data_IF_073436039195
#
_entry.id   IF_073436039195
#
_cell.length_a   1.000
_cell.length_b   1.000
_cell.length_c   1.000
_cell.angle_alpha   90.00
_cell.angle_beta   90.00
_cell.angle_gamma   90.00
#
_symmetry.space_group_name_H-M   'P 1'
#
loop_
_entity.id
_entity.type
_entity.pdbx_description
1 polymer ?
#
# COMPACT_ATOMS: atom_id res chain seq x y z
N UNK A 1 -15.98 -23.27 0.85
CA UNK A 1 -14.18 -22.95 -0.11
C UNK A 1 -13.78 -21.61 1.13
N UNK A 2 -12.79 -21.78 0.73
CA UNK A 2 -11.93 -20.25 1.49
C UNK A 2 -11.62 -19.33 0.20
N UNK A 3 -11.42 -18.49 0.33
CA UNK A 3 -11.38 -17.61 -1.16
C UNK A 3 -10.52 -15.96 -0.05
N UNK A 4 -9.09 -15.98 -0.94
CA UNK A 4 -8.57 -14.91 -0.27
C UNK A 4 -7.38 -14.62 -1.66
N UNK A 5 -7.85 -13.14 -1.22
CA UNK A 5 -6.54 -11.98 -2.23
C UNK A 5 -5.43 -12.29 -1.86
N UNK A 6 -4.46 -12.63 -3.21
CA UNK A 6 -3.24 -12.35 -3.20
C UNK A 6 -1.90 -11.14 -3.15
N UNK A 7 -2.32 -10.50 -1.74
CA UNK A 7 -1.43 -9.59 -1.27
C UNK A 7 -0.15 -9.99 -0.11
N UNK A 8 0.77 -10.54 -0.63
CA UNK A 8 1.80 -11.19 -0.14
C UNK A 8 2.45 -10.22 1.07
N UNK A 9 2.74 -8.88 0.87
CA UNK A 9 2.66 -8.16 2.30
C UNK A 9 2.99 -8.47 3.34
N UNK A 10 1.43 -8.48 3.78
CA UNK A 10 1.08 -8.54 4.75
C UNK A 10 1.36 -9.65 6.03
N UNK A 11 1.57 -10.88 5.11
CA UNK A 11 2.26 -12.21 5.63
C UNK A 11 3.64 -11.45 5.81
N UNK A 12 4.72 -10.17 5.33
CA UNK A 12 6.17 -10.55 5.72
C UNK A 12 6.19 -9.65 6.82
N UNK A 13 7.33 -10.32 8.02
CA UNK A 13 7.69 -9.73 8.96
C UNK A 13 7.77 -8.46 9.38
N UNK A 14 8.96 -8.28 8.19
CA UNK A 14 8.69 -6.37 8.49
C UNK A 14 7.25 -5.98 8.50
N UNK A 15 6.04 -6.10 7.65
CA UNK A 15 4.90 -5.53 8.34
C UNK A 15 4.04 -5.55 9.53
N UNK A 16 4.27 -7.27 9.86
CA UNK A 16 4.28 -7.97 11.06
C UNK A 16 4.89 -7.09 12.17
N UNK A 17 5.72 -6.52 11.85
CA UNK A 17 6.51 -5.41 12.63
C UNK A 17 5.98 -4.04 13.00
N UNK A 18 5.90 -3.66 11.81
CA UNK A 18 5.33 -2.21 11.44
C UNK A 18 3.97 -2.58 11.71
N UNK A 19 2.82 -3.38 11.77
CA UNK A 19 1.67 -2.95 12.71
C UNK A 19 1.47 -3.24 13.95
N UNK A 20 2.31 -4.21 14.41
CA UNK A 20 2.81 -4.19 15.97
C UNK A 20 3.05 -3.05 17.00
N UNK A 21 3.96 -2.36 16.12
CA UNK A 21 4.57 -0.53 16.41
C UNK A 21 3.15 -0.14 16.45
N UNK A 22 2.71 0.29 15.37
CA UNK A 22 1.29 0.70 15.61
C UNK A 22 0.64 0.46 16.41
N UNK A 23 0.07 -0.50 16.86
CA UNK A 23 -1.05 -0.87 17.47
C UNK A 23 -0.28 -1.12 19.12
N UNK A 24 1.21 -0.94 19.40
CA UNK A 24 1.44 -0.90 20.91
C UNK A 24 1.80 0.83 21.60
N UNK A 25 1.47 1.28 19.81
CA UNK A 25 1.36 2.99 20.29
C UNK A 25 3.12 3.31 20.63
N UNK A 26 3.45 2.73 20.01
CA UNK A 26 5.24 3.32 19.65
C UNK A 26 5.62 4.89 19.22
N UNK A 27 4.59 5.42 18.06
CA UNK A 27 4.37 6.45 17.17
C UNK A 27 3.31 7.06 18.01
N UNK A 28 2.31 7.00 18.95
CA UNK A 28 1.42 7.64 19.39
C UNK A 28 0.19 7.28 18.32
N UNK A 29 -0.26 8.35 18.27
CA UNK A 29 -1.32 8.31 17.21
C UNK A 29 -1.31 8.38 15.64
N UNK A 30 -1.34 6.88 14.85
CA UNK A 30 -1.09 6.95 13.46
C UNK A 30 -1.70 8.63 12.68
N UNK A 31 -1.31 9.19 12.23
CA UNK A 31 -1.97 10.57 11.48
C UNK A 31 -1.81 10.21 10.17
N UNK A 32 -0.64 10.22 9.57
CA UNK A 32 -0.46 10.32 8.19
C UNK A 32 0.32 9.54 7.75
N UNK A 33 -0.10 9.03 6.05
CA UNK A 33 0.85 7.75 5.63
C UNK A 33 0.98 8.68 4.32
N UNK A 34 2.15 8.28 4.18
CA UNK A 34 3.11 8.91 2.55
C UNK A 34 3.45 7.32 1.88
N UNK A 35 2.82 6.71 0.88
CA UNK A 35 3.30 6.19 -0.09
C UNK A 35 3.42 6.82 -1.60
N UNK A 36 5.07 5.90 -1.89
CA UNK A 36 5.54 5.95 -3.26
C UNK A 36 5.87 4.57 -4.01
N UNK A 37 4.86 4.34 -5.21
CA UNK A 37 5.26 3.03 -5.43
C UNK A 37 5.45 3.83 -7.39
N UNK A 38 6.71 3.28 -7.77
CA UNK A 38 7.37 3.48 -9.80
C UNK A 38 7.74 2.83 -10.04
N UNK A 39 7.91 1.97 -11.30
CA UNK A 39 8.84 1.54 -12.37
C UNK A 39 8.62 2.34 -13.63
N UNK A 40 9.65 1.71 -14.25
CA UNK A 40 9.26 2.23 -16.08
C UNK A 40 8.93 1.21 -17.16
N UNK A 41 8.09 0.74 -17.29
CA UNK A 41 7.35 0.33 -18.66
C UNK A 41 6.76 0.27 -19.07
N UNK A 42 7.50 0.52 -20.61
CA UNK A 42 6.66 0.51 -22.34
C UNK A 42 6.06 -0.22 -23.06
N UNK A 43 6.58 -1.32 -22.75
CA UNK A 43 6.30 -2.99 -23.06
C UNK A 43 4.97 -3.06 -23.45
N UNK A 44 4.49 -2.85 -25.10
CA UNK A 44 3.41 -2.61 -25.05
C UNK A 44 2.56 -4.35 -25.30
N UNK A 45 3.27 -5.39 -25.38
CA UNK A 45 2.43 -6.53 -24.85
C UNK A 45 2.55 -7.02 -23.34
N UNK A 46 2.93 -6.61 -22.37
CA UNK A 46 2.48 -6.43 -21.14
C UNK A 46 0.89 -6.51 -20.80
N UNK A 47 0.34 -6.95 -20.25
CA UNK A 47 -1.08 -6.81 -19.81
C UNK A 47 -1.24 -5.41 -19.13
N UNK A 48 -0.53 -4.96 -18.76
CA UNK A 48 -0.58 -3.92 -17.70
C UNK A 48 -1.01 -2.33 -18.65
N UNK A 49 -0.12 -2.52 -20.04
CA UNK A 49 -0.38 -1.21 -20.89
C UNK A 49 -1.54 -1.81 -21.63
N UNK A 50 -2.58 -2.55 -21.45
CA UNK A 50 -3.72 -2.97 -22.45
C UNK A 50 -4.94 -2.94 -21.20
N UNK A 51 -5.55 -1.57 -22.11
CA UNK A 51 -6.44 -1.34 -21.21
C UNK A 51 -7.80 -2.05 -21.36
N UNK A 52 -8.15 -2.33 -22.05
CA UNK A 52 -9.61 -3.56 -22.80
C UNK A 52 -9.57 -4.74 -21.59
N UNK A 53 -8.17 -4.85 -21.09
CA UNK A 53 -8.00 -6.15 -20.05
C UNK A 53 -8.19 -5.75 -18.27
N UNK A 54 -8.06 -4.53 -18.24
CA UNK A 54 -7.59 -3.79 -16.97
C UNK A 54 -6.72 -3.14 -16.41
N UNK A 55 -6.01 -3.20 -17.89
CA UNK A 55 -4.21 -2.79 -17.30
C UNK A 55 -4.73 -1.03 -16.81
N UNK A 56 -3.44 -0.79 -16.31
CA UNK A 56 -3.01 0.85 -15.34
C UNK A 56 -2.31 0.55 -14.33
N UNK A 57 -1.40 1.90 -13.72
CA UNK A 57 -0.78 1.73 -12.48
C UNK A 57 -1.77 1.62 -11.53
N UNK A 58 -3.07 1.72 -11.23
CA UNK A 58 -3.68 2.03 -10.45
C UNK A 58 -4.10 0.40 -9.94
N UNK A 59 -4.23 0.20 -11.27
CA UNK A 59 -5.12 -1.51 -10.47
C UNK A 59 -3.59 -2.41 -10.06
N UNK A 60 -2.44 -2.50 -10.91
CA UNK A 60 -0.71 -2.68 -10.74
C UNK A 60 -0.24 -2.48 -9.43
N UNK A 61 0.03 -1.42 -8.97
CA UNK A 61 0.73 -1.06 -8.05
C UNK A 61 0.17 0.13 -6.79
N UNK A 62 -0.78 0.81 -7.79
CA UNK A 62 -1.50 1.55 -6.64
C UNK A 62 -2.40 0.81 -5.80
N UNK A 63 -2.35 -0.23 -6.34
CA UNK A 63 -3.21 -1.11 -5.00
C UNK A 63 -2.86 -1.62 -4.05
N UNK A 64 -1.33 -1.75 -4.27
CA UNK A 64 -0.33 -1.76 -2.54
C UNK A 64 -0.52 -0.77 -2.24
N UNK A 65 -0.57 0.24 -2.27
CA UNK A 65 -0.45 1.65 -1.90
C UNK A 65 -1.59 1.92 -0.97
N UNK A 66 -2.87 1.75 -1.52
CA UNK A 66 -4.25 1.43 -0.91
C UNK A 66 -4.17 0.49 0.52
N UNK A 67 -3.88 -0.88 0.10
CA UNK A 67 -3.82 -1.80 0.82
C UNK A 67 -3.00 -1.68 2.10
N UNK A 68 -1.69 -1.42 1.69
CA UNK A 68 -0.79 -1.38 2.82
C UNK A 68 -0.94 0.08 3.71
N UNK A 69 -1.66 1.30 3.07
CA UNK A 69 -2.36 2.36 4.44
C UNK A 69 -3.43 1.66 4.85
N UNK A 70 -4.20 0.78 4.70
CA UNK A 70 -5.87 0.23 5.12
C UNK A 70 -5.38 -0.26 5.99
N UNK A 71 -3.90 -1.46 5.79
CA UNK A 71 -3.38 -2.23 6.91
C UNK A 71 -2.73 -1.16 8.22
N UNK A 72 -1.57 0.04 7.86
CA UNK A 72 -1.44 0.83 8.82
C UNK A 72 -2.58 1.21 9.63
N UNK A 73 -3.70 1.79 9.25
CA UNK A 73 -4.96 2.22 9.48
C UNK A 73 -6.07 1.54 10.04
N UNK A 74 -5.63 0.53 9.66
CA UNK A 74 -6.98 -0.60 9.96
C UNK A 74 -8.12 -0.31 9.91
N UNK A 75 -8.68 0.30 9.11
CA UNK A 75 -9.40 1.24 8.52
C UNK A 75 -9.49 1.37 6.98
N UNK A 76 -10.81 1.53 6.34
CA UNK A 76 -11.22 2.01 4.88
C UNK A 76 -11.17 3.68 5.17
N UNK A 77 -10.82 4.30 3.71
CA UNK A 77 -10.72 5.76 3.82
C UNK A 77 -12.08 6.23 3.53
N UNK A 78 -12.77 7.37 4.06
CA UNK A 78 -14.70 7.98 3.83
C UNK A 78 -14.66 8.34 2.52
N UNK A 79 -13.50 8.65 2.00
CA UNK A 79 -13.23 9.43 0.81
C UNK A 79 -12.15 9.87 0.19
N UNK A 80 -11.68 10.37 -0.90
CA UNK A 80 -11.18 10.63 -2.04
C UNK A 80 -10.67 11.39 -2.45
N UNK A 81 -9.70 12.27 -3.01
CA UNK A 81 -9.41 12.96 -4.60
C UNK A 81 -8.23 12.86 -5.28
N UNK A 82 -8.21 12.85 -6.12
CA UNK A 82 -7.00 12.23 -7.17
C UNK A 82 -7.08 12.84 -8.49
N UNK A 83 -5.51 12.91 -8.97
CA UNK A 83 -5.50 13.24 -10.24
C UNK A 83 -4.63 11.99 -11.38
N UNK A 84 -5.21 11.63 -12.21
CA UNK A 84 -4.62 10.33 -13.36
C UNK A 84 -4.31 11.22 -14.56
N UNK A 85 -3.23 11.03 -14.93
CA UNK A 85 -2.27 11.21 -16.24
C UNK A 85 -2.85 10.00 -17.05
N UNK A 86 -3.25 9.55 -18.04
CA UNK A 86 -3.22 8.52 -19.39
C UNK A 86 -2.24 8.49 -20.25
N UNK A 87 -1.72 7.21 -20.54
CA UNK A 87 -0.81 7.65 -21.62
C UNK A 87 -1.90 7.03 -23.02
N UNK A 88 -1.32 8.54 -23.97
CA UNK A 88 -1.62 8.66 -24.96
C UNK A 88 -2.15 7.42 -25.96
N UNK A 89 -1.13 6.33 -25.60
CA UNK A 89 -0.66 5.70 -26.93
C UNK A 89 -1.37 4.30 -26.12
N UNK A 90 -1.47 3.94 -24.86
CA UNK A 90 -2.11 2.65 -24.22
C UNK A 90 -3.38 3.15 -23.58
N UNK A 91 -3.60 4.12 -23.69
CA UNK A 91 -4.98 4.96 -22.93
C UNK A 91 -5.24 3.61 -21.37
N UNK A 92 -4.24 3.20 -20.34
CA UNK A 92 -4.17 3.26 -19.42
C UNK A 92 -3.61 4.24 -18.47
N UNK A 93 -3.64 4.63 -17.40
CA UNK A 93 -3.45 5.14 -16.27
C UNK A 93 -1.58 4.98 -16.14
N UNK A 94 -0.75 5.67 -16.11
CA UNK A 94 0.50 5.61 -16.08
C UNK A 94 1.11 6.00 -14.78
N UNK A 95 0.45 7.42 -14.37
CA UNK A 95 0.47 8.22 -13.30
C UNK A 95 -0.89 8.57 -12.75
N UNK A 96 -0.71 8.22 -11.28
CA UNK A 96 -2.07 8.26 -10.42
C UNK A 96 -1.35 8.86 -9.07
N UNK A 97 -1.94 9.73 -8.78
CA UNK A 97 -1.81 10.55 -7.18
C UNK A 97 -3.02 10.58 -6.61
N UNK A 98 -3.43 10.28 -5.29
CA UNK A 98 -4.60 10.46 -4.35
C UNK A 98 -4.37 11.01 -3.28
N UNK A 99 -5.01 11.83 -2.64
CA UNK A 99 -5.24 11.59 -0.84
C UNK A 99 -6.90 11.13 -0.46
N UNK A 100 -6.92 10.74 0.18
CA UNK A 100 -7.46 9.49 1.09
C UNK A 100 -7.67 10.01 2.66
N UNK A 101 -8.94 10.44 3.13
CA UNK A 101 -9.44 10.66 3.50
C UNK A 101 -9.94 9.59 4.80
N UNK A 102 -9.18 9.34 6.01
CA UNK A 102 -10.09 8.22 6.77
C UNK A 102 -10.46 8.96 8.37
N UNK A 103 -11.08 9.79 8.28
CA UNK A 103 -11.52 10.48 9.65
C UNK A 103 -10.94 10.47 10.57
N UNK A 104 -11.38 11.67 11.64
CA UNK A 104 -10.85 11.60 12.62
C UNK A 104 -9.23 12.20 12.37
N UNK A 105 -9.00 13.19 11.60
CA UNK A 105 -8.15 13.63 11.73
C UNK A 105 -6.73 12.84 11.10
N UNK A 106 -7.07 11.43 10.54
CA UNK A 106 -6.37 10.54 9.22
C UNK A 106 -6.17 10.89 8.62
N UNK A 107 -4.99 11.07 7.45
CA UNK A 107 -4.97 10.90 6.15
C UNK A 107 -3.99 10.34 5.55
N UNK A 108 -4.50 9.72 4.34
CA UNK A 108 -3.03 9.29 3.41
C UNK A 108 -2.41 9.81 2.27
N UNK A 109 -1.84 10.21 2.02
CA UNK A 109 -1.82 10.14 0.56
C UNK A 109 -1.01 9.07 -0.33
N UNK A 110 -0.45 9.24 -2.03
CA UNK A 110 -0.15 8.14 -2.40
C UNK A 110 0.57 8.44 -3.97
N UNK A 111 1.41 8.25 -4.83
CA UNK A 111 1.98 8.23 -5.62
C UNK A 111 1.96 7.18 -6.49
N UNK A 112 1.82 6.56 -7.11
CA UNK A 112 2.25 5.22 -7.98
C UNK A 112 2.43 5.77 -10.06
N UNK A 113 3.13 5.15 -10.27
CA UNK A 113 3.28 5.04 -11.87
C UNK A 113 4.21 4.26 -12.81
N UNK A 114 3.63 3.53 -13.66
CA UNK A 114 4.68 2.57 -14.92
C UNK A 114 4.99 3.63 -15.42
N UNK A 115 5.72 4.35 -15.54
CA UNK A 115 6.54 4.93 -16.37
C UNK A 115 7.65 6.20 -15.81
N UNK A 116 7.89 6.11 -14.21
CA UNK A 116 8.56 6.79 -13.86
C UNK A 116 9.87 5.48 -13.39
N UNK A 117 10.95 6.11 -12.54
CA UNK A 117 12.03 5.75 -11.88
C UNK A 117 11.60 4.70 -11.23
N UNK A 118 12.40 3.47 -11.36
CA UNK A 118 11.95 2.60 -10.02
C UNK A 118 12.31 3.14 -8.80
N UNK A 119 11.15 3.22 -7.89
CA UNK A 119 10.94 3.52 -6.52
C UNK A 119 10.07 2.74 -5.70
N UNK A 120 10.14 2.41 -4.20
CA UNK A 120 9.17 2.45 -3.66
C UNK A 120 9.63 2.52 -1.87
N UNK A 121 8.38 3.47 -1.34
CA UNK A 121 8.40 4.54 0.04
C UNK A 121 7.65 4.10 0.20
N UNK A 122 7.70 4.17 1.63
CA UNK A 122 5.71 4.48 3.03
C UNK A 122 6.82 5.00 4.10
N UNK A 123 5.97 6.23 5.02
CA UNK A 123 6.27 6.98 5.51
C UNK A 123 4.77 6.86 6.50
N UNK A 124 5.17 6.47 7.44
CA UNK A 124 3.88 6.64 8.52
C UNK A 124 4.30 7.35 9.52
N UNK A 125 3.43 8.54 9.85
CA UNK A 125 3.96 10.03 11.05
C UNK A 125 2.84 10.10 11.87
N UNK A 126 3.48 9.37 13.21
CA UNK A 126 1.81 9.37 14.36
C UNK A 126 2.59 10.37 15.43
N UNK A 127 1.92 10.62 16.56
CA UNK A 127 1.67 12.11 17.01
C UNK A 127 2.80 11.85 18.14
N UNK A 128 3.77 11.40 18.04
CA UNK A 128 5.19 10.39 19.13
C UNK A 128 6.26 10.44 18.10
N UNK A 129 6.22 9.88 17.05
CA UNK A 129 7.36 9.34 16.17
C UNK A 129 6.66 9.02 14.62
N UNK A 130 7.79 8.66 13.63
CA UNK A 130 7.26 7.76 12.76
C UNK A 130 8.27 6.65 12.45
N UNK A 131 7.53 5.90 11.10
CA UNK A 131 7.95 4.75 10.98
C UNK A 131 8.41 4.77 9.13
N UNK A 132 9.76 4.99 8.50
CA UNK A 132 9.71 4.94 7.10
C UNK A 132 10.24 3.24 7.05
N UNK A 133 9.21 3.06 5.88
CA UNK A 133 9.24 1.54 5.07
C UNK A 133 10.46 1.57 4.09
N UNK A 134 11.35 0.79 3.96
CA UNK A 134 12.43 1.06 2.45
C UNK A 134 11.76 -0.24 2.05
N UNK A 135 11.66 0.02 0.65
CA UNK A 135 11.07 -1.66 0.03
C UNK A 135 10.07 -2.02 0.19
N UNK A 136 8.75 -1.55 1.13
CA UNK A 136 7.13 -2.16 0.98
C UNK A 136 6.49 -2.54 0.47
N UNK A 137 6.89 -3.22 -0.87
CA UNK A 137 5.37 -3.90 -1.54
C UNK A 137 6.30 -5.14 -2.44
N UNK A 138 7.25 -4.95 -3.35
CA UNK A 138 8.39 -5.86 -4.14
C UNK A 138 9.11 -5.84 -3.79
N UNK A 139 9.59 -7.15 -3.07
CA UNK A 139 11.25 -7.00 -2.63
C UNK A 139 12.09 -8.23 -3.46
N UNK A 140 12.85 -7.68 -3.79
CA UNK A 140 13.94 -8.82 -4.76
C UNK A 140 14.66 -9.78 -3.52
N UNK A 141 14.56 -10.93 -4.01
CA UNK A 141 14.89 -12.56 -3.29
C UNK A 141 15.82 -12.22 -2.17
N UNK A 142 17.06 -11.37 -2.72
CA UNK A 142 18.17 -11.23 -1.87
C UNK A 142 18.33 -9.99 -1.05
N UNK A 143 16.82 -9.13 -1.14
CA UNK A 143 16.81 -8.08 -0.61
C UNK A 143 16.86 -8.27 1.16
N UNK A 144 17.83 -7.23 1.96
CA UNK A 144 17.53 -7.17 3.65
C UNK A 144 16.71 -5.91 3.50
N UNK A 145 15.52 -6.39 3.94
CA UNK A 145 14.32 -5.07 4.08
C UNK A 145 14.55 -4.59 5.62
N UNK A 146 14.51 -3.31 5.29
CA UNK A 146 14.67 -2.24 6.56
C UNK A 146 13.36 -1.35 7.29
N UNK A 147 12.94 -1.25 7.89
CA UNK A 147 12.01 -0.31 8.45
C UNK A 147 13.13 0.57 9.97
N UNK A 148 12.93 2.17 9.73
CA UNK A 148 13.24 3.56 10.63
C UNK A 148 12.26 3.59 11.46
N UNK A 149 12.63 3.62 12.54
CA UNK A 149 11.79 4.06 13.53
C UNK A 149 12.38 5.32 13.92
N UNK A 150 11.34 6.45 13.98
CA UNK A 150 12.10 7.66 14.22
C UNK A 150 11.95 8.04 15.79
N UNK A 151 13.56 9.15 16.04
CA UNK A 151 13.17 9.43 17.33
C UNK A 151 13.03 10.62 17.47
N UNK A 152 11.91 11.52 17.33
CA UNK A 152 11.80 12.78 17.82
C UNK A 152 10.69 13.48 18.03
N UNK A 153 10.10 13.90 18.64
CA UNK A 153 8.89 15.19 18.71
C UNK A 153 9.27 16.39 18.61
N UNK A 154 10.71 16.73 18.69
CA UNK A 154 11.44 17.97 18.91
C UNK A 154 12.79 17.85 18.37
N UNK A 155 12.89 18.80 17.89
CA UNK A 155 13.99 19.43 16.87
C UNK A 155 15.47 18.95 17.36
N UNK A 156 16.53 18.72 16.81
CA UNK A 156 16.70 18.12 15.24
C UNK A 156 16.11 16.84 15.46
N UNK A 157 15.39 16.39 14.77
CA UNK A 157 15.11 15.47 14.13
C UNK A 157 16.22 14.40 13.72
N UNK A 158 16.66 13.76 14.77
CA UNK A 158 18.34 13.04 14.65
C UNK A 158 17.68 11.71 14.91
N UNK A 159 18.08 10.65 13.33
CA UNK A 159 18.20 9.62 13.41
C UNK A 159 17.20 8.79 14.18
N UNK A 160 16.25 7.76 13.36
CA UNK A 160 15.71 6.74 13.76
C UNK A 160 16.52 5.53 13.87
N UNK A 161 15.88 4.72 14.55
CA UNK A 161 16.47 3.43 14.89
C UNK A 161 16.30 2.20 14.00
N UNK A 162 17.18 1.36 13.17
CA UNK A 162 16.68 1.03 11.81
C UNK A 162 16.18 -0.48 12.54
N UNK A 163 15.74 -1.10 12.28
CA UNK A 163 15.46 -2.52 12.65
C UNK A 163 15.57 -3.30 10.81
N UNK A 164 16.50 -4.67 11.24
CA UNK A 164 16.80 -4.95 9.67
C UNK A 164 15.80 -6.49 9.72
N UNK A 165 15.75 -7.24 8.83
CA UNK A 165 15.16 -8.33 8.33
C UNK A 165 15.77 -9.19 7.78
N UNK A 166 15.73 -10.57 8.11
CA UNK A 166 16.42 -11.45 7.05
C UNK A 166 15.40 -11.36 5.63
N UNK A 167 16.48 -11.70 4.37
CA UNK A 167 15.97 -11.86 3.38
C UNK A 167 14.49 -13.06 3.67
N UNK A 168 13.28 -12.69 2.74
CA UNK A 168 11.86 -13.36 2.97
C UNK A 168 11.36 -13.31 1.81
N UNK A 169 10.74 -14.73 1.29
CA UNK A 169 10.14 -14.78 0.32
C UNK A 169 8.47 -14.90 0.50
N UNK A 170 8.48 -13.75 0.45
CA UNK A 170 6.88 -13.39 0.76
C UNK A 170 5.72 -14.22 -0.04
N UNK A 171 5.95 -14.46 -1.10
CA UNK A 171 4.90 -15.27 -1.62
C UNK A 171 4.98 -16.82 -1.02
N UNK A 172 6.09 -17.26 -0.52
CA UNK A 172 5.95 -18.71 -0.21
C UNK A 172 5.11 -18.51 1.44
N UNK A 173 5.40 -17.55 2.34
CA UNK A 173 4.46 -16.84 3.27
C UNK A 173 3.29 -17.17 3.46
N UNK A 174 3.29 -15.98 2.61
CA UNK A 174 1.56 -16.43 2.08
C UNK A 174 1.02 -17.57 1.51
N UNK A 175 1.63 -18.24 0.69
CA UNK A 175 1.22 -19.94 -0.05
C UNK A 175 0.78 -20.57 1.29
N UNK A 176 1.96 -20.94 2.22
CA UNK A 176 2.05 -21.68 3.97
C UNK A 176 0.88 -20.85 4.57
N UNK A 177 0.47 -19.22 4.86
CA UNK A 177 -0.43 -18.87 5.95
C UNK A 177 -2.06 -19.54 5.17
N UNK A 178 -2.50 -19.43 3.30
CA UNK A 178 -3.46 -19.96 2.99
C UNK A 178 -3.91 -21.46 3.13
N UNK A 179 -2.33 -21.82 2.88
CA UNK A 179 -2.35 -23.75 2.94
C UNK A 179 -3.02 -24.01 4.51
N UNK A 180 -2.21 -23.53 5.48
CA UNK A 180 -2.34 -23.84 7.13
C UNK A 180 -3.88 -23.39 7.32
N UNK A 181 -4.74 -22.62 7.10
CA UNK A 181 -6.01 -22.11 7.21
C UNK A 181 -6.69 -22.62 6.56
N UNK A 182 -6.94 -23.21 5.24
CA UNK A 182 -7.20 -24.52 5.10
C UNK A 182 -7.67 -25.53 5.51
N UNK A 183 -6.20 -26.15 6.08
CA UNK A 183 -6.35 -27.55 7.09
C UNK A 183 -6.92 -27.31 8.37
N UNK A 184 -6.62 -25.94 8.97
CA UNK A 184 -7.21 -25.86 10.30
C UNK A 184 -8.27 -25.35 10.84
N UNK A 185 -9.36 -24.67 9.23
CA UNK A 185 -10.66 -23.57 9.48
C UNK A 185 -10.34 -22.60 9.74
N UNK A 186 -9.14 -22.15 10.78
CA UNK A 186 -8.86 -20.73 10.64
C UNK A 186 -9.61 -19.46 10.18
N UNK A 187 -10.37 -18.42 10.41
CA UNK A 187 -10.52 -17.45 9.37
C UNK A 187 -9.90 -16.30 9.33
N UNK A 188 -9.77 -15.75 8.01
CA UNK A 188 -8.68 -14.82 7.26
C UNK A 188 -8.69 -13.62 8.30
N UNK A 189 -7.77 -13.02 8.52
CA UNK A 189 -7.36 -11.37 9.10
C UNK A 189 -7.91 -10.46 7.66
N UNK A 190 -7.87 -10.97 6.45
CA UNK A 190 -8.23 -10.67 5.06
C UNK A 190 -9.04 -11.33 4.57
N UNK A 191 -10.61 -11.42 5.02
CA UNK A 191 -11.68 -11.84 4.06
C UNK A 191 -12.06 -11.51 2.76
N UNK A 192 -12.27 -12.09 2.15
CA UNK A 192 -12.83 -11.35 0.46
C UNK A 192 -13.44 -9.93 0.58
N UNK A 193 -14.33 -9.81 1.70
CA UNK A 193 -14.64 -8.18 1.72
C UNK A 193 -13.58 -7.21 1.80
N UNK A 194 -12.50 -7.88 2.46
CA UNK A 194 -11.29 -6.61 2.46
C UNK A 194 -11.26 -6.34 1.21
N UNK A 195 -11.15 -7.33 -0.08
CA UNK A 195 -10.46 -7.08 -1.16
C UNK A 195 -11.73 -6.32 -2.11
N UNK A 196 -13.15 -6.33 -1.37
CA UNK A 196 -14.17 -5.66 -2.17
C UNK A 196 -13.86 -4.38 -1.85
N UNK A 197 -13.32 -4.05 -0.71
CA UNK A 197 -13.33 -2.34 0.25
C UNK A 197 -12.14 -1.54 -0.38
N UNK A 198 -10.82 -2.58 -1.00
CA UNK A 198 -9.88 -2.47 -2.09
C UNK A 198 -10.35 -1.94 -2.99
N UNK A 199 -11.08 -2.46 -3.40
CA UNK A 199 -11.41 -1.98 -5.26
C UNK A 199 -12.59 -1.23 -5.15
N UNK A 200 -12.97 -0.91 -4.16
CA UNK A 200 -14.21 0.25 -3.45
C UNK A 200 -13.43 1.61 -3.56
N UNK A 201 -12.35 1.80 -3.23
CA UNK A 201 -11.15 2.49 -3.00
C UNK A 201 -11.00 3.13 -4.66
N UNK A 202 -10.07 2.05 -4.60
CA UNK A 202 -9.84 2.04 -6.94
C UNK A 202 -10.81 2.44 -7.59
N UNK A 203 -11.82 1.92 -7.32
CA UNK A 203 -13.59 3.12 -8.17
C UNK A 203 -13.68 4.30 -7.40
N UNK A 204 -13.54 4.62 -6.52
CA UNK A 204 -13.62 5.54 -5.95
C UNK A 204 -12.61 6.94 -6.80
N UNK A 205 -11.40 6.57 -6.89
CA UNK A 205 -9.83 7.04 -7.12
C UNK A 205 -10.18 7.35 -8.71
N UNK A 206 -10.86 6.54 -9.56
CA UNK A 206 -11.42 7.04 -10.74
C UNK A 206 -12.53 8.05 -10.81
N UNK A 207 -13.06 7.79 -9.92
CA UNK A 207 -14.59 8.33 -9.84
C UNK A 207 -13.91 9.99 -9.78
N UNK A 208 -12.97 10.43 -8.61
CA UNK A 208 -12.65 11.31 -8.01
C UNK A 208 -11.87 11.94 -9.31
N UNK A 209 -11.07 11.62 -10.14
CA UNK A 209 -10.43 12.05 -10.95
C UNK A 209 -11.22 12.35 -12.28
N UNK A 210 -11.99 11.78 -12.30
CA UNK A 210 -13.06 12.06 -13.65
C UNK A 210 -13.80 13.20 -13.18
N UNK A 211 -14.09 13.47 -11.66
CA UNK A 211 -14.91 14.49 -11.18
C UNK A 211 -14.30 15.92 -10.95
N UNK A 212 -13.21 15.67 -10.65
CA UNK A 212 -12.11 16.71 -10.16
C UNK A 212 -12.80 16.98 -8.82
N UNK A 213 -13.34 16.41 -7.84
CA UNK A 213 -13.57 16.34 -6.69
C UNK A 213 -13.07 15.55 -5.48
N UNK A 214 -13.95 15.30 -4.84
CA UNK A 214 -13.59 14.43 -3.36
C UNK A 214 -15.37 13.74 -3.30
N UNK A 215 -14.58 12.34 -3.48
CA UNK A 215 -15.83 11.29 -3.60
C UNK A 215 -15.89 10.17 -2.69
N UNK A 216 -16.91 10.08 -2.16
CA UNK A 216 -16.98 8.64 -1.41
C UNK A 216 -16.95 7.33 -1.57
N UNK A 217 -15.82 6.52 -0.85
CA UNK A 217 -16.05 5.27 -0.91
C UNK A 217 -16.73 4.65 -0.45
N UNK A 218 -17.42 3.79 -1.10
CA UNK A 218 -19.29 3.40 -0.71
C UNK A 218 -18.93 1.90 -1.82
#
# INVERSE_FOLDING_TARGET
VLIEEAFMPRHHPQWKRVRSLLRNGTIGEARAVQAVFSYHNINPDDVRNQAEIGGGGLYDIGSYCITLTRYAFEAAPKRVSALIDRDPTFGTDRLTGAIMDFGNGRLASFVCSTQMARHQSLLILGTKSWIRVNCPFAMPPDWRPQIEIGVNVSPPATVGETEEFEPTEQYMLQGEDFSNRLRTGTVSEFPLEDAVENMEVIDAIFRAAKSHSWETVC
#
